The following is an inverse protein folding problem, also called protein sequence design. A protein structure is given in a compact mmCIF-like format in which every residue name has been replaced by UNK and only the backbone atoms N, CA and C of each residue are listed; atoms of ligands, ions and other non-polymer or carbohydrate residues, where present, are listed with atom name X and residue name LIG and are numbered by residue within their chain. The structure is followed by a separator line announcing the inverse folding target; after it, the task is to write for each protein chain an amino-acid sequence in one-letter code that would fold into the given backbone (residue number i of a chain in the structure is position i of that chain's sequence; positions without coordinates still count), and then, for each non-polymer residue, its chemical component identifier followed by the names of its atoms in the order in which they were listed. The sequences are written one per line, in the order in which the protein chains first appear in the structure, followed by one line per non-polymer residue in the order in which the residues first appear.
data_IF_910623249432
#
_entry.id   IF_910623249432
#
_cell.length_a   1.000
_cell.length_b   1.000
_cell.length_c   1.000
_cell.angle_alpha   90.00
_cell.angle_beta   90.00
_cell.angle_gamma   90.00
#
_symmetry.space_group_name_H-M   'P 1'
#
loop_
_entity.id
_entity.type
_entity.pdbx_description
1 polymer ?
#
# COMPACT_ATOMS: atom_id res chain seq x y z
N UNK A 1 -10.49 48.68 31.73
CA UNK A 1 -9.61 49.36 32.25
C UNK A 1 -8.59 47.84 31.96
N UNK A 2 -7.85 47.03 30.73
CA UNK A 2 -7.45 47.68 29.87
C UNK A 2 -7.62 46.24 28.91
N UNK A 3 -8.05 46.64 27.91
CA UNK A 3 -7.73 47.16 26.41
C UNK A 3 -6.74 46.20 25.96
N UNK A 4 -7.31 45.87 24.59
CA UNK A 4 -6.32 45.25 23.27
C UNK A 4 -5.94 43.54 23.35
N UNK A 5 -6.23 43.17 22.11
CA UNK A 5 -5.87 43.26 20.83
C UNK A 5 -6.68 42.51 19.65
N UNK A 6 -6.39 43.32 18.45
CA UNK A 6 -7.69 42.75 17.46
C UNK A 6 -6.74 41.80 16.55
N UNK A 7 -8.03 41.27 15.79
CA UNK A 7 -8.43 39.96 14.32
C UNK A 7 -9.13 39.87 14.04
N UNK A 8 -9.24 40.69 13.87
CA UNK A 8 -10.17 40.31 12.33
C UNK A 8 -9.68 40.27 11.45
N UNK A 9 -9.22 38.54 10.93
CA UNK A 9 -8.88 38.88 9.96
C UNK A 9 -9.75 38.89 8.86
N UNK A 10 -9.56 40.17 7.96
CA UNK A 10 -10.40 40.45 6.47
C UNK A 10 -10.23 39.22 5.45
N UNK A 11 -11.16 38.90 5.43
CA UNK A 11 -11.19 37.69 4.19
C UNK A 11 -11.05 38.96 2.89
N UNK A 12 -10.05 38.16 2.32
CA UNK A 12 -9.83 39.11 1.10
C UNK A 12 -10.42 38.69 0.00
N UNK A 13 -11.52 40.15 -0.94
CA UNK A 13 -12.21 39.91 -1.67
C UNK A 13 -11.35 39.31 -3.16
N UNK A 14 -10.80 37.92 -2.92
CA UNK A 14 -10.34 37.44 -4.61
C UNK A 14 -11.52 38.13 -5.55
N UNK A 15 -11.09 38.82 -6.40
CA UNK A 15 -11.67 39.68 -8.28
C UNK A 15 -11.82 38.09 -8.91
N UNK A 16 -13.00 38.18 -9.07
CA UNK A 16 -13.10 37.29 -10.02
C UNK A 16 -13.22 38.16 -11.29
N UNK A 17 -12.59 38.05 -12.32
CA UNK A 17 -12.43 38.60 -13.17
C UNK A 17 -13.34 38.24 -14.48
N UNK A 18 -14.24 38.80 -14.72
CA UNK A 18 -15.35 39.09 -15.74
C UNK A 18 -15.30 38.71 -17.03
N UNK A 19 -14.65 37.54 -17.20
CA UNK A 19 -14.27 37.32 -18.66
C UNK A 19 -15.52 37.60 -19.63
N UNK A 20 -15.66 38.55 -20.18
CA UNK A 20 -17.34 38.87 -21.02
C UNK A 20 -17.06 37.39 -22.50
N UNK A 21 -17.98 36.68 -22.19
CA UNK A 21 -18.52 35.98 -23.44
C UNK A 21 -20.21 36.72 -23.94
N UNK A 22 -20.19 37.19 -24.85
CA UNK A 22 -21.41 37.52 -25.64
C UNK A 22 -22.26 36.12 -25.93
N UNK A 23 -23.87 36.18 -25.65
CA UNK A 23 -24.68 35.43 -26.05
C UNK A 23 -25.58 34.67 -25.42
N UNK A 24 -26.52 36.24 -24.89
CA UNK A 24 -27.32 35.77 -24.26
C UNK A 24 -27.55 34.46 -23.19
N UNK A 25 -26.38 34.19 -21.93
CA UNK A 25 -26.27 33.25 -21.70
C UNK A 25 -26.76 33.76 -19.81
N UNK A 26 -26.90 33.40 -19.40
CA UNK A 26 -27.42 33.24 -18.05
C UNK A 26 -26.31 33.36 -17.22
N UNK A 27 -26.16 34.53 -15.98
CA UNK A 27 -24.85 34.01 -15.47
C UNK A 27 -25.17 33.65 -14.22
N UNK A 28 -25.06 32.10 -14.46
CA UNK A 28 -25.41 31.72 -13.38
C UNK A 28 -24.68 31.64 -12.23
N UNK A 29 -23.56 32.39 -12.32
CA UNK A 29 -22.61 32.88 -10.70
C UNK A 29 -23.41 33.96 -10.05
N UNK A 30 -24.56 34.34 -10.78
CA UNK A 30 -25.47 34.96 -9.88
C UNK A 30 -26.32 34.62 -8.69
N UNK A 31 -26.88 35.30 -8.15
CA UNK A 31 -28.01 34.53 -6.73
C UNK A 31 -29.08 34.29 -7.13
N UNK A 32 -29.97 35.86 -7.87
CA UNK A 32 -31.43 35.23 -8.26
C UNK A 32 -31.55 34.69 -9.80
N UNK A 33 -30.97 34.14 -10.72
CA UNK A 33 -30.08 33.83 -11.48
C UNK A 33 -30.55 32.40 -11.52
N UNK A 34 -29.64 31.85 -10.20
CA UNK A 34 -29.46 30.48 -9.64
C UNK A 34 -30.72 30.15 -9.02
N UNK A 35 -31.45 31.05 -8.13
CA UNK A 35 -32.75 30.98 -8.09
C UNK A 35 -33.96 30.34 -9.29
N UNK A 36 -33.90 31.05 -9.93
CA UNK A 36 -35.07 31.06 -11.10
C UNK A 36 -34.52 29.79 -12.13
N UNK A 37 -33.23 29.20 -12.18
CA UNK A 37 -33.03 28.05 -12.80
C UNK A 37 -32.91 26.79 -11.91
N UNK A 38 -32.77 27.05 -10.52
CA UNK A 38 -33.28 25.79 -9.58
C UNK A 38 -34.50 25.98 -9.33
N UNK A 39 -35.53 26.94 -9.32
CA UNK A 39 -36.37 26.61 -9.42
C UNK A 39 -37.52 26.42 -10.36
N UNK A 40 -37.12 26.30 -11.87
CA UNK A 40 -37.58 25.83 -13.43
C UNK A 40 -37.10 24.12 -13.08
N UNK A 41 -35.70 23.84 -12.59
CA UNK A 41 -35.53 22.54 -12.70
C UNK A 41 -36.07 21.65 -11.78
N UNK A 42 -36.59 22.02 -10.59
CA UNK A 42 -37.43 21.82 -9.53
C UNK A 42 -38.77 21.30 -10.00
N UNK A 43 -39.66 22.26 -10.73
CA UNK A 43 -40.44 21.77 -11.26
C UNK A 43 -41.03 20.44 -12.35
N UNK A 44 -39.88 20.32 -13.05
CA UNK A 44 -39.87 19.04 -13.61
C UNK A 44 -39.77 17.58 -13.41
N UNK A 45 -38.89 17.74 -11.76
CA UNK A 45 -38.37 16.39 -11.39
C UNK A 45 -36.69 16.40 -11.85
N UNK A 46 -36.88 14.25 -11.61
CA UNK A 46 -36.11 13.96 -11.68
C UNK A 46 -34.67 14.22 -13.31
N UNK A 47 -35.92 14.58 -13.97
CA UNK A 47 -35.52 14.33 -15.44
C UNK A 47 -34.57 15.98 -16.36
N UNK A 48 -35.12 16.28 -15.74
CA UNK A 48 -34.76 18.20 -15.87
C UNK A 48 -33.17 18.27 -15.89
N UNK A 49 -32.87 17.61 -14.75
CA UNK A 49 -30.99 17.96 -14.45
C UNK A 49 -30.50 16.88 -15.22
N UNK A 50 -30.87 15.98 -16.16
CA UNK A 50 -30.17 15.42 -16.57
C UNK A 50 -30.17 15.71 -18.09
N UNK A 51 -31.27 16.63 -18.60
CA UNK A 51 -31.65 16.60 -20.17
C UNK A 51 -31.04 18.09 -20.22
N UNK A 52 -31.42 19.38 -19.39
CA UNK A 52 -31.24 20.50 -19.25
C UNK A 52 -29.84 21.07 -19.52
N UNK A 53 -29.20 22.10 -20.88
CA UNK A 53 -28.24 22.24 -21.02
C UNK A 53 -27.86 23.18 -19.76
N UNK A 54 -28.65 23.82 -19.65
CA UNK A 54 -28.43 24.85 -17.82
C UNK A 54 -27.96 24.13 -16.80
N UNK A 55 -28.05 22.97 -16.59
CA UNK A 55 -27.77 22.17 -15.59
C UNK A 55 -26.48 21.46 -15.52
N UNK A 56 -26.02 20.90 -16.70
CA UNK A 56 -24.98 20.68 -17.22
C UNK A 56 -23.56 21.64 -17.07
N UNK A 57 -24.16 22.76 -17.26
CA UNK A 57 -23.23 24.91 -17.29
C UNK A 57 -23.10 24.52 -15.77
N UNK A 58 -24.14 24.10 -15.10
CA UNK A 58 -24.11 24.83 -13.57
C UNK A 58 -23.21 23.90 -12.88
N UNK A 59 -23.21 22.46 -13.40
CA UNK A 59 -22.08 21.49 -12.99
C UNK A 59 -20.32 21.95 -13.29
N UNK A 60 -20.13 22.65 -14.23
CA UNK A 60 -19.04 23.06 -14.69
C UNK A 60 -18.39 23.90 -13.91
N UNK A 61 -19.65 25.35 -13.32
CA UNK A 61 -18.92 26.49 -12.69
C UNK A 61 -18.90 25.58 -10.82
N UNK A 62 -20.12 24.71 -10.66
CA UNK A 62 -19.53 24.33 -9.74
C UNK A 62 -18.52 23.69 -9.24
N UNK A 63 -17.58 22.69 -10.71
CA UNK A 63 -16.21 22.43 -10.66
C UNK A 63 -15.48 23.33 -10.15
N UNK A 64 -14.90 23.82 -11.33
CA UNK A 64 -14.46 25.17 -11.34
C UNK A 64 -14.28 25.98 -10.07
N UNK A 65 -15.55 26.59 -9.10
CA UNK A 65 -15.91 27.02 -8.06
C UNK A 65 -15.29 26.24 -6.51
N UNK A 66 -15.15 25.58 -6.80
CA UNK A 66 -14.89 24.40 -5.71
C UNK A 66 -13.88 23.26 -5.97
N UNK A 67 -12.84 23.46 -6.96
CA UNK A 67 -11.74 22.78 -7.37
C UNK A 67 -10.90 23.07 -6.31
N UNK A 68 -10.88 23.87 -6.07
CA UNK A 68 -9.47 24.47 -4.75
C UNK A 68 -10.07 23.92 -3.41
N UNK A 69 -11.20 23.91 -3.15
CA UNK A 69 -12.14 23.77 -2.04
C UNK A 69 -11.66 21.65 -1.87
N UNK A 70 -12.00 21.27 -3.39
CA UNK A 70 -11.50 19.87 -3.21
C UNK A 70 -10.50 19.47 -2.85
N UNK A 71 -9.48 20.45 -3.34
CA UNK A 71 -7.96 20.52 -2.99
C UNK A 71 -7.28 20.19 -1.86
N UNK A 72 -8.28 21.46 -0.62
CA UNK A 72 -8.37 21.87 0.65
C UNK A 72 -8.18 20.28 1.39
N UNK A 73 -9.09 19.67 0.98
CA UNK A 73 -9.73 18.20 1.83
C UNK A 73 -9.12 16.75 0.76
N UNK A 74 -7.63 17.05 -0.17
CA UNK A 74 -7.41 16.06 -0.48
C UNK A 74 -8.58 14.90 -1.80
N UNK A 75 -9.66 15.78 -2.45
CA UNK A 75 -10.68 15.05 -2.85
C UNK A 75 -10.58 15.61 -4.41
N UNK A 76 -11.07 15.23 -5.07
CA UNK A 76 -11.45 15.34 -6.26
C UNK A 76 -12.20 16.59 -6.77
N UNK A 77 -12.03 17.60 -7.72
CA UNK A 77 -12.84 18.11 -8.09
C UNK A 77 -14.16 17.65 -8.36
N UNK A 78 -14.28 16.63 -8.79
CA UNK A 78 -16.06 15.83 -9.12
C UNK A 78 -16.75 15.52 -8.25
N UNK A 79 -15.79 15.04 -6.74
CA UNK A 79 -16.25 14.71 -5.56
C UNK A 79 -17.12 16.12 -5.33
N UNK A 80 -16.34 17.27 -5.29
CA UNK A 80 -17.03 18.46 -5.13
C UNK A 80 -18.56 19.24 -5.54
N UNK A 81 -18.27 18.55 -7.45
CA UNK A 81 -19.64 18.45 -7.76
C UNK A 81 -20.59 18.16 -7.38
N UNK A 82 -20.37 16.76 -7.11
CA UNK A 82 -21.47 15.53 -6.60
C UNK A 82 -22.04 16.51 -4.98
N UNK A 83 -21.04 16.77 -4.32
CA UNK A 83 -21.97 17.65 -3.12
C UNK A 83 -22.76 18.71 -3.25
N UNK A 84 -22.06 19.56 -4.36
CA UNK A 84 -22.70 20.67 -5.06
C UNK A 84 -24.23 20.20 -5.20
N UNK A 85 -24.14 19.21 -6.44
CA UNK A 85 -25.10 18.78 -6.81
C UNK A 85 -26.92 18.45 -6.11
N UNK A 86 -26.22 17.72 -5.08
CA UNK A 86 -26.79 17.25 -3.91
C UNK A 86 -27.42 18.30 -2.96
N UNK A 87 -26.55 19.15 -2.77
CA UNK A 87 -27.21 20.37 -2.17
C UNK A 87 -27.93 21.28 -2.84
N UNK A 88 -27.61 21.59 -4.38
CA UNK A 88 -28.58 22.04 -5.55
C UNK A 88 -29.90 21.58 -5.26
N UNK A 89 -30.07 20.55 -5.40
CA UNK A 89 -31.38 19.55 -5.46
C UNK A 89 -32.32 19.74 -4.19
N UNK A 90 -31.51 20.61 -3.42
CA UNK A 90 -32.56 20.77 -1.90
C UNK A 90 -33.28 22.02 -2.21
N UNK A 91 -34.90 21.80 -2.00
CA UNK A 91 -35.73 23.20 -2.22
C UNK A 91 -35.08 24.39 -1.35
N UNK A 92 -34.29 24.04 -0.16
CA UNK A 92 -34.05 25.12 1.02
C UNK A 92 -33.40 25.93 0.24
N UNK A 93 -32.52 25.46 -0.65
CA UNK A 93 -31.44 26.32 -1.29
C UNK A 93 -32.39 27.39 -2.09
N UNK A 94 -33.11 27.44 -2.96
CA UNK A 94 -33.98 27.95 -3.99
C UNK A 94 -34.76 29.26 -2.91
N UNK A 95 -34.95 28.80 -1.34
CA UNK A 95 -35.46 29.46 -0.74
C UNK A 95 -34.46 30.65 0.47
N UNK A 96 -33.33 30.35 -0.05
CA UNK A 96 -31.82 30.79 1.22
C UNK A 96 -31.61 32.38 0.71
N UNK A 97 -31.48 33.23 1.78
CA UNK A 97 -30.68 34.36 1.33
C UNK A 97 -29.82 34.58 0.63
N UNK A 98 -28.81 33.77 0.69
CA UNK A 98 -27.29 33.40 -0.56
C UNK A 98 -27.52 32.16 -0.49
N UNK A 99 -27.92 31.78 -1.87
CA UNK A 99 -27.95 30.23 -2.16
C UNK A 99 -26.64 29.64 -2.17
N UNK A 100 -25.70 30.68 -2.86
CA UNK A 100 -24.98 30.13 -3.49
C UNK A 100 -23.50 30.35 -2.06
N UNK A 101 -23.93 31.12 -0.66
CA UNK A 101 -23.29 30.79 0.57
C UNK A 101 -23.58 29.33 0.68
N UNK A 102 -25.29 29.07 0.92
CA UNK A 102 -25.41 27.48 1.69
C UNK A 102 -24.72 26.59 0.66
N UNK A 103 -24.92 26.70 -0.39
CA UNK A 103 -24.05 26.02 -1.25
C UNK A 103 -22.44 25.30 -0.61
N UNK A 104 -21.80 26.54 -1.04
CA UNK A 104 -20.45 26.45 -0.35
C UNK A 104 -20.66 25.40 1.36
N UNK A 105 -21.35 26.09 1.68
CA UNK A 105 -21.12 25.81 3.12
C UNK A 105 -21.15 24.11 3.09
N UNK A 106 -22.39 23.82 2.93
CA UNK A 106 -22.58 22.58 2.65
C UNK A 106 -21.30 21.57 2.05
N UNK A 107 -21.10 21.76 0.83
CA UNK A 107 -20.02 21.10 -0.09
C UNK A 107 -18.63 20.74 0.64
N UNK A 108 -18.45 22.13 1.57
CA UNK A 108 -17.23 22.35 2.72
C UNK A 108 -17.72 21.36 3.53
N UNK A 109 -18.69 20.98 4.07
CA UNK A 109 -19.51 20.06 5.19
C UNK A 109 -18.75 18.81 4.69
N UNK A 110 -19.75 18.53 3.56
CA UNK A 110 -19.77 17.01 2.92
C UNK A 110 -18.14 16.65 2.38
N UNK A 111 -17.33 17.66 1.83
CA UNK A 111 -15.70 17.14 1.51
C UNK A 111 -15.43 17.09 2.87
N UNK A 112 -15.07 17.73 4.15
CA UNK A 112 -14.75 17.50 5.10
C UNK A 112 -14.91 16.33 6.24
N UNK A 113 -16.35 16.13 6.07
CA UNK A 113 -16.80 14.30 6.59
C UNK A 113 -16.31 13.58 5.94
N UNK A 114 -16.27 13.73 4.45
CA UNK A 114 -15.28 12.60 3.55
C UNK A 114 -14.00 11.96 4.01
N UNK A 115 -13.53 13.67 4.12
CA UNK A 115 -11.91 13.31 4.66
C UNK A 115 -11.60 12.13 5.46
N UNK A 116 -12.39 12.86 6.89
CA UNK A 116 -12.64 12.81 7.82
C UNK A 116 -12.82 11.34 8.12
N UNK A 117 -13.80 10.68 7.63
CA UNK A 117 -14.71 9.29 7.14
C UNK A 117 -13.49 8.28 6.38
N UNK A 118 -12.23 8.58 6.03
CA UNK A 118 -11.19 8.49 5.26
C UNK A 118 -10.17 7.80 6.25
N UNK A 119 -10.30 9.16 7.03
CA UNK A 119 -9.16 9.35 8.28
C UNK A 119 -9.37 8.39 9.41
N UNK A 120 -10.72 8.20 9.09
CA UNK A 120 -10.88 7.15 10.44
C UNK A 120 -11.46 6.11 10.38
N UNK A 121 -11.83 5.43 9.14
CA UNK A 121 -12.32 4.35 8.87
C UNK A 121 -13.73 4.22 9.02
N UNK A 122 -14.14 4.99 9.32
CA UNK A 122 -16.10 5.45 9.38
C UNK A 122 -16.90 5.55 8.49
N UNK A 123 -18.31 5.58 8.39
CA UNK A 123 -19.36 6.11 7.65
C UNK A 123 -19.29 7.55 7.71
N UNK A 124 -19.34 8.47 6.51
CA UNK A 124 -19.73 9.45 6.70
C UNK A 124 -20.64 10.05 7.75
N UNK A 125 -21.49 9.61 7.69
CA UNK A 125 -22.57 10.29 8.70
C UNK A 125 -22.47 9.80 9.96
N UNK A 126 -21.58 9.15 10.52
CA UNK A 126 -20.77 9.46 12.03
C UNK A 126 -19.34 9.95 11.61
N UNK A 127 -18.97 10.34 10.70
CA UNK A 127 -17.46 11.11 10.42
C UNK A 127 -18.34 12.78 10.89
N UNK A 128 -19.14 13.03 10.67
CA UNK A 128 -19.90 13.90 10.68
C UNK A 128 -20.62 14.63 12.34
N UNK A 129 -20.46 13.92 13.04
CA UNK A 129 -21.57 13.93 14.59
C UNK A 129 -20.34 13.01 14.90
N UNK A 130 -18.84 12.31 15.26
CA UNK A 130 -17.83 12.16 16.37
C UNK A 130 -16.66 12.93 16.24
N UNK A 131 -16.69 13.67 17.30
CA UNK A 131 -16.28 14.32 18.33
C UNK A 131 -14.10 13.84 17.83
N UNK A 132 -13.40 15.24 18.05
CA UNK A 132 -11.37 14.32 17.87
C UNK A 132 -11.39 13.06 18.42
N UNK A 133 -10.70 12.78 17.77
CA UNK A 133 -10.43 11.23 17.75
C UNK A 133 -8.67 11.50 17.65
N UNK A 134 -7.97 11.11 18.57
CA UNK A 134 -6.35 10.95 18.92
C UNK A 134 -5.70 9.96 18.00
N UNK A 135 -6.51 9.37 16.98
CA UNK A 135 -6.19 8.44 16.20
C UNK A 135 -6.14 8.98 14.67
N UNK A 136 -5.44 10.01 13.93
CA UNK A 136 -5.54 10.75 12.93
C UNK A 136 -4.50 9.52 11.79
N UNK A 137 -5.51 9.51 10.76
CA UNK A 137 -5.12 8.95 9.52
C UNK A 137 -4.88 7.01 10.22
N UNK A 138 -6.09 6.61 10.06
CA UNK A 138 -6.26 4.99 10.23
C UNK A 138 -6.26 4.66 8.79
N UNK A 139 -5.39 3.48 8.35
CA UNK A 139 -5.42 3.14 6.96
C UNK A 139 -6.09 1.72 6.83
N UNK A 140 -7.02 1.30 5.89
CA UNK A 140 -7.13 0.17 5.62
C UNK A 140 -5.80 -0.73 5.46
N UNK A 141 -5.75 -1.94 6.10
CA UNK A 141 -4.24 -2.62 5.78
C UNK A 141 -4.60 -3.46 4.78
N UNK A 142 -3.61 -3.28 3.49
CA UNK A 142 -3.71 -3.61 2.40
C UNK A 142 -2.18 -4.85 2.24
N UNK A 143 -2.40 -4.96 1.16
CA UNK A 143 -0.68 -5.84 1.14
C UNK A 143 0.59 -4.66 0.99
N UNK A 144 -0.24 -4.00 0.43
CA UNK A 144 1.21 -2.92 0.89
C UNK A 144 1.94 -2.44 2.23
N UNK A 145 0.87 -2.38 2.82
CA UNK A 145 0.83 -1.78 4.10
C UNK A 145 1.36 -2.62 5.22
N UNK A 146 1.89 -4.32 4.72
CA UNK A 146 2.93 -5.34 5.41
C UNK A 146 4.53 -4.15 5.16
N UNK A 147 5.02 -3.64 4.04
CA UNK A 147 5.94 -3.03 3.56
C UNK A 147 6.02 -1.43 4.30
N UNK A 148 5.10 -0.79 4.90
CA UNK A 148 5.53 0.05 5.82
C UNK A 148 5.12 0.07 7.31
N UNK A 149 4.87 -1.38 7.60
CA UNK A 149 4.53 -2.31 8.86
C UNK A 149 6.27 -2.42 9.17
N UNK A 150 6.75 -2.98 7.72
CA UNK A 150 8.74 -3.30 8.22
C UNK A 150 9.22 -2.40 8.67
N UNK A 151 8.96 -0.86 8.18
CA UNK A 151 10.20 0.19 8.65
C UNK A 151 9.72 1.34 9.68
N UNK A 152 8.00 0.55 10.14
CA UNK A 152 7.49 2.10 11.12
C UNK A 152 7.81 0.83 12.89
N UNK A 153 7.53 -0.32 12.64
CA UNK A 153 7.72 -0.66 13.86
C UNK A 153 9.22 -0.91 13.81
N UNK A 154 9.85 -0.24 14.52
CA UNK A 154 11.54 -0.34 15.10
C UNK A 154 11.13 -1.32 15.84
N UNK A 155 11.26 -2.31 15.56
CA UNK A 155 12.10 -3.64 16.35
C UNK A 155 12.78 -3.32 17.39
N UNK A 156 12.67 -3.05 19.01
CA UNK A 156 14.01 -3.04 19.30
C UNK A 156 15.43 -3.40 19.12
N UNK A 157 15.66 -2.48 18.83
CA UNK A 157 17.65 -2.98 18.35
C UNK A 157 17.65 -3.74 19.60
N UNK A 158 17.65 -5.20 19.37
CA UNK A 158 18.41 -6.29 20.21
C UNK A 158 19.78 -5.66 19.55
N UNK A 159 20.42 -5.15 20.45
CA UNK A 159 22.20 -5.07 20.12
C UNK A 159 22.47 -6.50 19.27
N UNK A 160 22.37 -6.51 18.13
CA UNK A 160 22.70 -7.67 17.28
C UNK A 160 23.67 -8.25 17.92
N UNK A 161 24.09 -9.26 18.37
CA UNK A 161 26.04 -10.23 18.11
C UNK A 161 25.85 -10.49 16.89
N UNK A 162 26.12 -9.11 15.94
CA UNK A 162 26.19 -9.01 14.80
C UNK A 162 27.63 -9.92 14.69
N UNK A 163 27.91 -11.46 14.32
CA UNK A 163 28.80 -11.39 13.52
C UNK A 163 29.45 -10.45 12.36
N UNK A 164 29.93 -9.53 12.84
CA UNK A 164 30.93 -8.14 11.90
C UNK A 164 31.97 -8.87 11.44
N UNK A 165 31.18 -9.92 10.29
CA UNK A 165 31.89 -10.40 9.29
C UNK A 165 32.36 -9.03 8.32
N UNK A 166 32.84 -8.53 7.66
CA UNK A 166 33.17 -7.72 6.85
C UNK A 166 33.23 -8.53 5.39
N UNK A 167 32.98 -8.20 4.36
CA UNK A 167 33.35 -9.06 2.86
C UNK A 167 34.77 -8.42 2.56
N UNK A 168 35.31 -10.03 2.64
CA UNK A 168 36.43 -10.63 2.45
C UNK A 168 37.22 -11.23 3.95
N UNK A 169 36.35 -11.58 4.79
CA UNK A 169 36.47 -11.88 6.46
C UNK A 169 36.66 -13.52 6.29
N UNK A 170 36.27 -14.21 5.14
CA UNK A 170 35.99 -15.98 4.93
C UNK A 170 36.89 -15.71 4.11
N UNK A 171 37.45 -17.18 3.99
CA UNK A 171 38.15 -17.70 3.26
C UNK A 171 37.34 -18.38 1.63
N UNK A 172 37.73 -18.14 0.82
CA UNK A 172 36.83 -19.48 -0.13
C UNK A 172 36.78 -20.45 0.19
N UNK A 173 38.05 -21.37 0.89
CA UNK A 173 37.73 -23.14 1.10
C UNK A 173 36.49 -22.58 2.12
N UNK A 174 36.05 -21.87 3.35
CA UNK A 174 35.87 -21.92 4.19
C UNK A 174 33.90 -21.78 3.22
N UNK A 175 33.78 -21.32 2.23
CA UNK A 175 32.36 -20.69 1.62
C UNK A 175 32.48 -21.80 1.42
N UNK A 176 33.10 -23.02 0.32
CA UNK A 176 33.34 -23.89 -0.35
C UNK A 176 33.20 -25.11 0.83
N UNK A 177 33.39 -25.10 1.82
CA UNK A 177 32.82 -26.32 2.61
C UNK A 177 31.88 -25.98 3.32
N UNK A 178 31.32 -24.51 3.71
CA UNK A 178 29.61 -24.39 4.02
C UNK A 178 28.74 -24.81 3.04
N UNK A 179 28.70 -24.36 1.94
CA UNK A 179 28.59 -24.87 0.69
C UNK A 179 27.99 -26.18 0.93
N UNK A 180 29.08 -27.03 0.77
CA UNK A 180 29.14 -28.77 0.97
C UNK A 180 28.32 -29.10 2.21
N UNK A 181 28.62 -28.53 3.47
CA UNK A 181 27.82 -28.99 4.61
C UNK A 181 26.50 -28.72 4.64
N UNK A 182 26.05 -27.58 3.22
CA UNK A 182 24.38 -27.37 3.25
C UNK A 182 23.64 -28.56 2.26
N UNK A 183 24.68 -28.55 1.42
CA UNK A 183 23.93 -30.10 0.37
C UNK A 183 24.29 -30.81 1.04
N UNK A 184 25.24 -31.56 2.20
CA UNK A 184 24.90 -32.78 3.11
C UNK A 184 23.63 -32.55 3.84
N UNK A 185 23.43 -31.50 4.39
CA UNK A 185 22.06 -31.38 5.36
C UNK A 185 20.76 -31.59 4.38
N UNK A 186 20.89 -31.04 3.30
CA UNK A 186 19.35 -30.87 2.14
C UNK A 186 19.12 -32.40 1.81
N UNK A 187 20.59 -33.25 2.09
CA UNK A 187 20.42 -35.07 1.17
C UNK A 187 19.87 -35.44 2.19
N UNK A 188 20.24 -35.05 3.74
CA UNK A 188 20.00 -35.71 4.89
C UNK A 188 18.16 -35.99 4.85
N UNK A 189 18.36 -34.32 4.76
CA UNK A 189 16.12 -34.64 4.56
C UNK A 189 15.57 -35.12 3.07
N UNK A 190 16.36 -36.03 2.56
CA UNK A 190 15.73 -36.64 1.26
C UNK A 190 15.80 -35.81 0.04
N UNK A 191 16.42 -34.78 -0.10
CA UNK A 191 17.05 -33.81 -1.44
C UNK A 191 17.68 -34.82 -2.37
N UNK A 192 17.07 -34.81 -3.67
CA UNK A 192 18.12 -35.53 -4.77
C UNK A 192 19.73 -34.92 -4.48
N UNK A 193 20.51 -35.35 -4.59
CA UNK A 193 22.35 -34.98 -4.23
C UNK A 193 22.81 -33.44 -5.45
N UNK A 194 22.00 -34.30 -6.63
CA UNK A 194 22.07 -33.19 -8.01
C UNK A 194 20.94 -31.62 -7.77
N UNK A 195 20.14 -32.16 -7.31
CA UNK A 195 19.07 -31.06 -6.92
C UNK A 195 20.14 -30.14 -5.66
N UNK A 196 19.73 -30.94 -4.55
CA UNK A 196 20.42 -29.79 -3.90
C UNK A 196 21.72 -29.19 -3.79
N UNK A 197 23.01 -29.57 -4.75
CA UNK A 197 24.20 -29.20 -5.17
C UNK A 197 23.62 -28.00 -6.02
N UNK A 198 22.95 -28.55 -7.48
CA UNK A 198 22.97 -27.12 -7.91
C UNK A 198 21.74 -25.86 -7.39
N UNK A 199 21.23 -26.55 -6.70
CA UNK A 199 20.31 -25.08 -5.99
C UNK A 199 21.13 -24.49 -4.69
N UNK A 200 22.02 -25.18 -4.26
CA UNK A 200 22.75 -24.44 -3.05
C UNK A 200 23.68 -23.25 -3.82
N UNK A 201 24.65 -23.63 -5.20
CA UNK A 201 25.61 -23.16 -5.96
C UNK A 201 24.60 -21.63 -6.83
N UNK A 202 23.70 -22.16 -7.21
CA UNK A 202 22.38 -21.39 -7.61
C UNK A 202 22.15 -19.77 -6.75
N UNK A 203 22.02 -20.33 -5.35
CA UNK A 203 21.71 -19.87 -4.32
C UNK A 203 22.78 -18.47 -4.04
N UNK A 204 23.88 -19.53 -4.06
CA UNK A 204 24.89 -18.63 -3.82
C UNK A 204 25.63 -17.70 -4.54
N UNK A 205 25.55 -18.03 -5.96
CA UNK A 205 25.86 -17.23 -7.39
C UNK A 205 24.96 -16.02 -7.18
N UNK A 206 23.89 -15.85 -7.29
CA UNK A 206 22.76 -15.02 -7.11
C UNK A 206 22.74 -14.19 -5.93
N UNK A 207 23.35 -14.64 -4.24
CA UNK A 207 23.71 -13.98 -3.44
C UNK A 207 24.83 -13.23 -3.32
N UNK A 208 25.47 -13.47 -4.09
CA UNK A 208 27.04 -12.83 -5.12
C UNK A 208 26.70 -11.69 -5.59
N UNK A 209 25.43 -11.42 -6.51
CA UNK A 209 25.05 -10.45 -6.76
C UNK A 209 24.07 -9.43 -6.32
N UNK A 210 23.96 -9.95 -5.43
CA UNK A 210 22.76 -8.66 -4.46
C UNK A 210 22.87 -8.51 -3.27
N UNK A 211 22.85 -7.09 -3.14
CA UNK A 211 23.40 -6.56 -1.48
C UNK A 211 22.59 -6.78 -0.24
N UNK A 212 21.81 -7.35 -0.34
CA UNK A 212 20.82 -7.92 1.02
C UNK A 212 20.22 -9.41 1.04
N UNK A 213 20.54 -9.74 2.13
CA UNK A 213 19.43 -10.88 2.26
C UNK A 213 17.83 -11.01 1.91
N UNK A 214 17.32 -10.14 2.55
CA UNK A 214 15.39 -9.44 2.41
C UNK A 214 15.57 -9.57 0.74
N UNK A 215 16.41 -8.77 0.18
CA UNK A 215 16.29 -8.43 -1.13
C UNK A 215 16.28 -9.66 -2.27
N UNK A 216 17.59 -10.41 -1.83
CA UNK A 216 18.00 -11.82 -2.23
C UNK A 216 16.27 -12.46 -2.46
N UNK A 217 15.82 -12.51 -1.08
CA UNK A 217 14.86 -13.88 -0.62
C UNK A 217 13.87 -13.22 -1.49
N UNK A 218 13.42 -11.87 -1.49
CA UNK A 218 12.35 -11.45 -2.06
C UNK A 218 12.31 -11.67 -3.83
N UNK A 219 13.69 -11.49 -4.40
CA UNK A 219 13.91 -12.07 -6.10
C UNK A 219 14.05 -12.72 -6.07
N UNK A 220 14.85 -13.95 -5.67
CA UNK A 220 15.17 -15.53 -5.90
C UNK A 220 13.43 -16.23 -5.86
N UNK A 221 12.39 -15.88 -5.08
CA UNK A 221 11.25 -16.71 -4.64
C UNK A 221 10.11 -16.03 -6.02
N UNK A 222 10.39 -14.87 -6.50
CA UNK A 222 10.07 -14.48 -7.95
C UNK A 222 10.88 -14.93 -9.28
N UNK A 223 11.34 -15.70 -8.99
CA UNK A 223 12.32 -16.05 -9.74
C UNK A 223 12.18 -17.39 -10.56
N UNK A 224 11.55 -17.20 -11.89
CA UNK A 224 10.84 -18.31 -12.42
C UNK A 224 11.86 -19.44 -13.55
N UNK A 225 13.54 -18.65 -13.45
CA UNK A 225 14.61 -19.72 -14.01
C UNK A 225 15.12 -20.69 -13.70
N UNK A 226 14.83 -20.16 -11.92
CA UNK A 226 15.24 -21.06 -10.99
C UNK A 226 14.40 -22.06 -10.89
N UNK A 227 13.04 -22.32 -10.95
CA UNK A 227 11.69 -23.31 -10.84
C UNK A 227 11.93 -24.46 -12.20
N UNK A 228 12.52 -23.64 -13.70
CA UNK A 228 13.02 -24.46 -14.62
C UNK A 228 14.08 -25.61 -14.70
N UNK A 229 15.35 -24.67 -13.69
CA UNK A 229 16.35 -24.81 -14.19
C UNK A 229 16.74 -26.43 -13.20
N UNK A 230 16.01 -26.64 -11.88
CA UNK A 230 16.10 -27.11 -11.14
C UNK A 230 15.14 -28.72 -11.11
N UNK A 231 14.02 -28.29 -12.14
CA UNK A 231 13.15 -29.01 -12.41
C UNK A 231 11.88 -28.94 -10.98
N UNK A 232 12.01 -27.94 -10.28
CA UNK A 232 11.06 -28.11 -9.05
C UNK A 232 9.62 -27.25 -9.01
N UNK A 233 8.86 -27.43 -7.89
CA UNK A 233 7.66 -26.79 -8.14
C UNK A 233 7.96 -25.72 -7.26
N UNK A 234 7.09 -24.70 -7.12
CA UNK A 234 7.28 -23.11 -6.50
C UNK A 234 7.71 -23.27 -4.99
N UNK A 235 6.79 -24.41 -4.28
CA UNK A 235 6.59 -24.88 -3.07
C UNK A 235 8.09 -25.73 -2.53
N UNK A 236 8.28 -26.42 -3.06
CA UNK A 236 9.71 -26.71 -2.71
C UNK A 236 10.86 -25.84 -2.79
N UNK A 237 10.99 -24.78 -4.08
CA UNK A 237 11.45 -24.02 -4.50
C UNK A 237 11.70 -22.75 -2.53
N UNK A 238 10.46 -22.28 -2.72
CA UNK A 238 10.23 -21.27 -1.38
C UNK A 238 10.58 -22.14 -0.23
N UNK A 239 10.39 -23.47 0.21
CA UNK A 239 11.05 -24.41 1.01
C UNK A 239 12.53 -24.01 1.46
N UNK A 240 13.56 -24.41 -0.01
CA UNK A 240 14.58 -24.69 -0.41
C UNK A 240 15.40 -23.11 0.08
N UNK A 241 14.43 -22.28 0.11
CA UNK A 241 14.84 -20.87 0.25
C UNK A 241 14.92 -20.16 1.79
N UNK A 242 14.01 -20.64 2.25
CA UNK A 242 13.76 -20.19 3.75
C UNK A 242 14.34 -21.14 4.74
N UNK A 243 14.99 -22.52 4.07
CA UNK A 243 15.66 -23.28 4.77
C UNK A 243 17.16 -23.21 4.79
N UNK A 244 17.60 -22.62 3.47
CA UNK A 244 18.68 -22.11 3.08
C UNK A 244 19.23 -20.37 3.77
N UNK A 245 18.76 -19.35 3.75
CA UNK A 245 18.41 -18.28 3.62
C UNK A 245 17.91 -17.86 5.53
N UNK A 246 16.92 -18.64 6.23
CA UNK A 246 16.25 -18.40 6.91
C UNK A 246 14.85 -17.90 7.10
N UNK A 247 14.05 -17.70 7.90
CA UNK A 247 12.81 -16.65 7.58
C UNK A 247 13.08 -15.51 7.35
N UNK A 248 12.75 -14.24 6.33
CA UNK A 248 13.09 -13.30 6.35
C UNK A 248 12.60 -12.40 6.94
N UNK A 249 11.59 -12.84 8.43
CA UNK A 249 10.34 -12.35 8.94
C UNK A 249 11.04 -11.98 10.46
N UNK A 250 12.38 -13.10 10.66
CA UNK A 250 12.88 -13.33 12.12
C UNK A 250 14.24 -12.60 11.94
N UNK A 251 14.72 -12.08 13.03
CA UNK A 251 15.84 -11.28 13.18
C UNK A 251 17.03 -12.63 13.06
N UNK A 252 18.10 -12.45 12.68
CA UNK A 252 19.40 -13.20 12.16
C UNK A 252 20.17 -13.96 13.43
N UNK A 253 19.44 -13.15 14.67
CA UNK A 253 20.10 -13.37 16.28
C UNK A 253 19.32 -14.93 16.92
N UNK A 254 17.99 -15.24 16.28
CA UNK A 254 16.91 -15.91 16.20
C UNK A 254 17.29 -17.47 15.54
N UNK A 255 17.45 -18.79 16.07
CA UNK A 255 17.67 -20.13 14.99
C UNK A 255 16.95 -20.13 14.19
N UNK A 256 15.55 -19.59 14.35
CA UNK A 256 14.68 -19.37 12.98
C UNK A 256 15.33 -18.16 12.23
N UNK A 257 15.65 -17.18 12.84
CA UNK A 257 15.70 -16.49 11.51
C UNK A 257 17.71 -16.44 10.88
N UNK A 258 18.35 -17.53 11.43
CA UNK A 258 19.36 -18.01 10.99
C UNK A 258 19.49 -19.22 10.01
N UNK A 259 19.48 -18.83 8.78
CA UNK A 259 19.33 -19.26 7.71
C UNK A 259 20.54 -20.87 7.61
N UNK A 260 20.56 -21.85 6.88
CA UNK A 260 21.78 -22.69 6.96
C UNK A 260 23.03 -22.47 6.77
N UNK A 261 23.22 -21.60 5.37
CA UNK A 261 24.67 -21.17 5.08
C UNK A 261 25.20 -20.01 6.33
N UNK A 262 24.34 -19.46 7.13
CA UNK A 262 25.01 -18.75 7.78
C UNK A 262 25.29 -19.71 9.50
N UNK A 263 24.72 -20.83 9.79
CA UNK A 263 24.64 -21.58 10.74
C UNK A 263 26.31 -22.43 9.98
N UNK A 264 26.40 -22.73 8.86
CA UNK A 264 27.56 -23.70 8.70
C UNK A 264 28.63 -22.65 8.35
N UNK A 265 28.67 -21.47 8.44
CA UNK A 265 30.06 -20.57 8.42
C UNK A 265 30.02 -20.10 10.22
N UNK A 266 29.15 -20.43 10.92
CA UNK A 266 29.63 -20.32 12.51
C UNK A 266 30.38 -21.61 12.83
N UNK A 267 30.50 -22.92 11.90
CA UNK A 267 31.04 -23.73 12.32
C UNK A 267 29.75 -24.73 13.11
N UNK A 268 28.60 -24.74 12.70
CA UNK A 268 27.56 -25.53 13.46
C UNK A 268 28.07 -27.28 12.72
N UNK A 269 27.71 -28.53 13.31
CA UNK A 269 28.39 -29.92 12.65
C UNK A 269 26.76 -30.00 11.56
N UNK A 270 27.08 -30.71 10.27
CA UNK A 270 25.89 -31.45 9.99
C UNK A 270 24.80 -32.34 10.78
N UNK A 271 25.37 -32.64 12.11
CA UNK A 271 24.50 -33.57 12.87
C UNK A 271 23.59 -32.68 13.35
N UNK A 272 24.20 -31.38 14.16
CA UNK A 272 23.70 -30.74 15.11
C UNK A 272 22.65 -30.02 13.85
N UNK A 273 22.99 -29.65 12.49
CA UNK A 273 21.87 -28.83 11.74
C UNK A 273 20.92 -30.14 10.75
N UNK A 274 21.02 -31.49 10.63
CA UNK A 274 20.08 -32.39 10.54
C UNK A 274 18.89 -32.26 11.49
N UNK A 275 19.29 -32.12 12.96
CA UNK A 275 18.80 -32.78 13.86
C UNK A 275 17.66 -31.32 14.21
N UNK A 276 17.69 -30.55 13.39
CA UNK A 276 17.11 -29.42 13.52
C UNK A 276 15.69 -29.75 13.57
N UNK A 277 14.94 -29.65 14.22
CA UNK A 277 13.44 -29.69 13.97
C UNK A 277 12.87 -28.52 13.06
N UNK A 278 13.06 -26.98 13.45
CA UNK A 278 12.81 -26.12 12.27
C UNK A 278 13.02 -26.48 10.80
N UNK A 279 14.43 -26.90 10.68
CA UNK A 279 15.03 -27.53 9.34
C UNK A 279 14.20 -28.27 8.69
N UNK A 280 14.24 -29.24 9.59
CA UNK A 280 13.72 -30.40 9.16
C UNK A 280 12.17 -30.54 8.69
N UNK A 281 11.05 -29.98 9.36
CA UNK A 281 10.17 -29.79 9.33
C UNK A 281 10.02 -28.90 7.86
N UNK A 282 10.98 -28.10 7.47
CA UNK A 282 10.08 -27.04 6.29
C UNK A 282 10.92 -27.81 5.02
N UNK A 283 11.96 -29.26 5.22
CA UNK A 283 12.52 -29.38 4.22
C UNK A 283 11.95 -30.89 3.92
N UNK A 284 11.68 -31.55 4.67
CA UNK A 284 10.77 -32.99 4.95
C UNK A 284 9.64 -32.94 3.83
N UNK A 285 8.46 -32.20 4.44
CA UNK A 285 7.49 -32.26 3.59
C UNK A 285 7.27 -31.38 2.29
N UNK A 286 8.83 -30.92 1.64
CA UNK A 286 8.58 -29.74 0.36
C UNK A 286 10.32 -30.59 -0.46
N UNK A 287 10.66 -32.08 0.11
CA UNK A 287 11.54 -32.47 -1.46
C UNK A 287 10.65 -32.68 -2.23
N UNK A 288 11.43 -32.90 -3.37
CA UNK A 288 10.84 -33.38 -4.78
C UNK A 288 10.66 -34.59 -4.78
N UNK A 289 9.75 -35.08 -5.44
CA UNK A 289 9.80 -36.71 -5.51
C UNK A 289 11.09 -37.23 -6.45
N UNK A 290 11.55 -38.16 -5.47
CA UNK A 290 12.69 -38.43 -7.24
C UNK A 290 11.99 -38.95 -7.90
N UNK A 291 12.85 -38.40 -9.13
CA UNK A 291 11.59 -38.68 -10.96
C UNK A 291 11.77 -40.39 -11.09
N UNK A 292 10.48 -40.77 -10.92
CA UNK A 292 10.45 -42.00 -11.30
C UNK A 292 11.04 -42.00 -13.27
N UNK A 293 12.27 -43.01 -13.03
CA UNK A 293 13.11 -43.00 -14.18
C UNK A 293 11.72 -43.56 -15.21
N UNK A 294 11.28 -43.01 -16.08
CA UNK A 294 9.43 -43.31 -16.86
C UNK A 294 9.67 -44.61 -17.53
N UNK A 295 8.45 -45.64 -17.39
CA UNK A 295 7.96 -45.90 -17.80
C UNK A 295 7.72 -45.76 -19.07
N UNK A 296 8.34 -46.23 -20.32
CA UNK A 296 8.28 -45.40 -21.20
C UNK A 296 6.63 -46.11 -22.00
N UNK A 297 5.55 -45.32 -21.87
CA UNK A 297 4.33 -46.10 -22.16
C UNK A 297 4.42 -45.76 -24.04
N UNK A 298 4.44 -47.44 -24.35
CA UNK A 298 3.92 -47.29 -25.60
C UNK A 298 2.53 -47.53 -26.23
#
# INVERSE_FOLDING_TARGET
MNGDDAGLATVDRVGVDSVGVDGGGVDLTDAEQLRVVLADLGRDGRRSWASDPRAAELMRVCERKYAWLARRYGRTPHDAVVAAFLQLRNPATVTATNPWALVTTAVGSMLKADALAEERLCSERSARHRSETPVHAAQRWDETAWDLLGDSIAAPALEPQVLRCRVGDVEPDEVRAALDTAVSVLVAHGWPAGTAGLGIDYVAERLATLPDRRGAFAKLRRDSHALVLLDLAKPSWVALLTAVLGDPRRPEVSAAGRGLLLRCLLGESVEELAADPIIAAVLTGSSPAPATPGVRRG
#
